data_IF_361930848030
#
_entry.id   IF_361930848030
#
_cell.length_a   1.000
_cell.length_b   1.000
_cell.length_c   1.000
_cell.angle_alpha   90.00
_cell.angle_beta   90.00
_cell.angle_gamma   90.00
#
_symmetry.space_group_name_H-M   'P 1'
#
loop_
_entity.id
_entity.type
_entity.pdbx_description
1 polymer ?
#
# COMPACT_ATOMS: atom_id res chain seq x y z
N UNK A 1 -2.62 13.77 -1.54
CA UNK A 1 -2.40 12.27 -2.24
C UNK A 1 -3.49 12.18 -3.37
N UNK A 2 -5.08 13.03 -2.94
CA UNK A 2 -6.11 12.78 -4.26
C UNK A 2 -5.96 13.55 -5.15
N UNK A 3 -5.59 14.38 -5.33
CA UNK A 3 -5.14 15.36 -6.57
C UNK A 3 -3.81 15.27 -7.19
N UNK A 4 -3.09 14.22 -6.54
CA UNK A 4 -1.62 13.51 -6.97
C UNK A 4 -2.06 12.86 -8.08
N UNK A 5 -3.01 11.81 -7.51
CA UNK A 5 -3.50 10.55 -8.43
C UNK A 5 -4.43 10.95 -9.27
N UNK A 6 -5.21 12.14 -8.73
CA UNK A 6 -5.90 12.52 -10.04
C UNK A 6 -5.40 13.31 -11.42
N UNK A 7 -4.57 13.77 -11.12
CA UNK A 7 -3.53 14.00 -12.00
C UNK A 7 -2.85 13.58 -13.10
N UNK A 8 -2.34 11.80 -12.30
CA UNK A 8 -1.52 10.88 -13.45
C UNK A 8 -3.29 9.78 -13.71
N UNK A 9 -4.15 9.48 -13.03
CA UNK A 9 -5.32 9.23 -13.80
C UNK A 9 -5.87 9.81 -15.13
N UNK A 10 -5.74 10.60 -15.07
CA UNK A 10 -6.25 11.88 -16.36
C UNK A 10 -7.62 10.83 -16.65
N UNK A 11 -7.75 10.37 -17.95
CA UNK A 11 -9.27 10.52 -18.38
C UNK A 11 -8.88 8.88 -18.95
N UNK A 12 -7.76 8.05 -18.19
CA UNK A 12 -7.61 7.03 -18.42
C UNK A 12 -8.10 5.77 -17.03
N UNK A 13 -8.59 6.71 -16.49
CA UNK A 13 -9.19 5.76 -14.89
C UNK A 13 -8.14 5.18 -13.88
N UNK A 14 -8.32 4.78 -13.03
CA UNK A 14 -7.91 4.34 -11.73
C UNK A 14 -8.46 2.89 -11.46
N UNK A 15 -7.51 2.00 -10.69
CA UNK A 15 -7.59 0.66 -10.08
C UNK A 15 -6.92 1.31 -8.34
N UNK A 16 -7.48 1.26 -7.48
CA UNK A 16 -6.92 0.11 -6.30
C UNK A 16 -6.78 -0.81 -5.54
N UNK A 17 -5.77 -1.23 -5.68
CA UNK A 17 -5.29 -2.22 -4.46
C UNK A 17 -5.62 -2.18 -3.51
N UNK A 18 -6.64 -3.42 -2.87
CA UNK A 18 -6.88 -3.07 -1.41
C UNK A 18 -7.81 -1.99 -1.06
N UNK A 19 -8.91 -1.80 -1.84
CA UNK A 19 -9.99 -0.71 -1.85
C UNK A 19 -10.16 -0.23 -0.55
N UNK A 20 -10.22 -1.17 -0.01
CA UNK A 20 -10.86 -1.60 1.44
C UNK A 20 -12.16 -0.77 1.81
N UNK A 21 -12.35 0.36 2.72
CA UNK A 21 -14.33 0.98 2.43
C UNK A 21 -13.59 2.08 1.93
N UNK A 22 -13.19 2.68 0.52
CA UNK A 22 -12.73 3.53 -0.47
C UNK A 22 -12.61 4.97 0.36
N UNK A 23 -11.26 4.77 1.19
CA UNK A 23 -10.96 6.41 2.05
C UNK A 23 -10.47 7.03 1.06
N UNK A 24 -9.66 6.32 -0.50
CA UNK A 24 -9.02 7.18 -1.78
C UNK A 24 -10.19 6.99 -2.69
N UNK A 25 -10.75 6.42 -2.94
CA UNK A 25 -11.56 5.88 -4.83
C UNK A 25 -12.56 6.60 -3.97
N UNK A 26 -13.40 7.03 -3.20
CA UNK A 26 -14.75 7.93 -2.97
C UNK A 26 -14.23 9.33 -3.16
N UNK A 27 -13.52 9.96 -2.69
CA UNK A 27 -12.83 11.31 -2.98
C UNK A 27 -12.21 11.21 -4.65
N UNK A 28 -11.47 10.78 -5.42
CA UNK A 28 -11.10 10.32 -6.37
C UNK A 28 -12.02 10.44 -7.54
N UNK A 29 -12.89 9.87 -7.35
CA UNK A 29 -14.37 9.82 -7.81
C UNK A 29 -15.04 10.96 -7.83
N UNK A 30 -15.25 11.82 -6.79
CA UNK A 30 -16.11 12.75 -6.51
C UNK A 30 -15.48 13.82 -7.51
N UNK A 31 -13.42 13.84 -7.76
CA UNK A 31 -13.14 14.65 -8.90
C UNK A 31 -13.51 13.89 -10.61
N UNK A 32 -14.13 13.22 -10.59
CA UNK A 32 -14.74 12.51 -11.79
C UNK A 32 -13.63 11.60 -12.67
N UNK A 33 -12.09 11.63 -11.56
CA UNK A 33 -12.02 9.88 -11.74
C UNK A 33 -12.86 8.36 -12.12
N UNK A 34 -12.87 8.22 -13.22
CA UNK A 34 -13.84 6.73 -12.99
C UNK A 34 -12.58 5.48 -12.47
N UNK A 35 -13.08 5.46 -11.01
CA UNK A 35 -12.45 4.32 -10.58
C UNK A 35 -13.18 2.92 -10.41
N UNK A 36 -12.00 1.75 -10.47
CA UNK A 36 -12.60 0.37 -9.86
C UNK A 36 -11.28 0.11 -8.61
N UNK A 37 -12.11 -1.16 -7.92
CA UNK A 37 -10.92 -1.44 -6.73
C UNK A 37 -10.75 -3.02 -6.82
N UNK A 38 -9.63 -3.37 -6.28
CA UNK A 38 -9.98 -4.99 -5.58
C UNK A 38 -9.79 -4.91 -4.39
N UNK A 39 -10.77 -6.01 -3.59
CA UNK A 39 -10.80 -5.79 -2.19
C UNK A 39 -11.20 -7.26 -1.57
N UNK A 40 -10.22 -7.93 -0.91
CA UNK A 40 -10.35 -9.27 0.05
C UNK A 40 -11.30 -9.13 0.87
N UNK A 41 -11.48 -8.19 1.98
CA UNK A 41 -12.24 -8.36 2.96
C UNK A 41 -13.91 -8.38 2.61
N UNK A 42 -14.84 -9.04 2.23
CA UNK A 42 -16.38 -8.69 2.22
C UNK A 42 -16.66 -7.85 3.45
N UNK A 43 -16.08 -7.81 4.36
CA UNK A 43 -16.55 -6.51 5.46
C UNK A 43 -16.45 -5.49 5.31
N UNK A 44 -14.87 -5.25 4.57
CA UNK A 44 -14.60 -4.00 4.13
C UNK A 44 -15.35 -3.79 3.05
N UNK A 45 -15.84 -4.82 2.05
CA UNK A 45 -16.62 -3.94 0.97
C UNK A 45 -18.01 -3.65 1.28
N UNK A 46 -18.85 -4.38 1.80
CA UNK A 46 -20.04 -3.96 2.98
C UNK A 46 -19.67 -2.56 3.35
N UNK A 47 -18.34 -2.27 4.19
CA UNK A 47 -18.65 -0.64 4.35
C UNK A 47 -18.01 0.12 3.47
N UNK A 48 -17.80 -0.23 2.59
CA UNK A 48 -17.53 0.68 1.12
C UNK A 48 -18.98 1.00 0.51
N UNK A 49 -19.89 -0.01 -0.16
CA UNK A 49 -21.11 -0.06 -0.28
C UNK A 49 -22.27 0.94 0.67
N UNK A 50 -21.98 0.83 2.18
CA UNK A 50 -22.41 1.59 2.42
C UNK A 50 -22.70 3.46 2.63
N UNK A 51 -21.46 3.92 1.91
CA UNK A 51 -20.91 4.81 1.72
C UNK A 51 -21.61 5.35 0.53
N UNK A 52 -22.32 7.15 0.61
CA UNK A 52 -22.81 7.54 -0.96
C UNK A 52 -21.71 7.81 -1.71
N UNK A 53 -21.98 7.45 -2.99
CA UNK A 53 -21.26 7.39 -4.58
C UNK A 53 -20.55 6.41 -4.63
N UNK A 54 -20.55 4.83 -3.29
CA UNK A 54 -20.04 3.44 -3.73
C UNK A 54 -20.06 3.01 -5.26
N UNK A 55 -21.88 3.37 -5.61
CA UNK A 55 -22.29 2.71 -6.59
C UNK A 55 -21.98 3.24 -8.15
N UNK A 56 -20.92 4.43 -7.77
CA UNK A 56 -19.83 4.66 -9.14
C UNK A 56 -18.70 3.67 -9.21
N UNK A 57 -18.50 2.64 -7.97
CA UNK A 57 -17.32 2.39 -7.70
C UNK A 57 -17.20 0.70 -8.09
N UNK A 58 -16.78 0.40 -9.38
CA UNK A 58 -16.62 -1.27 -9.47
C UNK A 58 -15.63 -1.52 -8.73
N UNK A 59 -15.84 -2.90 -7.72
CA UNK A 59 -15.03 -3.55 -7.04
C UNK A 59 -15.19 -4.98 -7.54
N UNK A 60 -14.15 -5.93 -7.62
CA UNK A 60 -13.88 -7.11 -7.66
C UNK A 60 -13.32 -7.92 -6.10
N UNK A 61 -13.97 -8.87 -5.54
CA UNK A 61 -14.10 -9.45 -4.53
C UNK A 61 -12.98 -10.35 -4.69
N UNK A 62 -11.68 -10.38 -4.19
CA UNK A 62 -10.08 -11.38 -4.21
C UNK A 62 -8.88 -10.54 -4.02
N UNK A 63 -8.09 -11.87 -3.67
CA UNK A 63 -6.54 -10.94 -3.86
C UNK A 63 -5.92 -10.18 -4.76
N UNK A 64 -5.58 -8.96 -4.29
CA UNK A 64 -4.79 -8.09 -4.77
C UNK A 64 -3.69 -8.57 -5.74
N UNK A 65 -2.64 -9.43 -5.45
CA UNK A 65 -2.15 -10.22 -6.17
C UNK A 65 -2.49 -11.07 -7.26
N UNK A 66 -3.70 -11.66 -7.47
CA UNK A 66 -4.30 -12.63 -8.76
C UNK A 66 -5.13 -11.92 -9.02
N UNK A 67 -6.06 -11.44 -8.63
CA UNK A 67 -7.88 -10.90 -9.28
C UNK A 67 -7.59 -10.32 -10.13
N UNK A 68 -8.35 -10.05 -11.00
CA UNK A 68 -8.21 -9.73 -12.47
C UNK A 68 -9.64 -8.99 -12.90
N UNK A 69 -9.22 -7.64 -12.98
CA UNK A 69 -10.06 -6.98 -13.97
C UNK A 69 -10.07 -6.64 -15.33
N UNK A 70 -11.43 -7.33 -16.16
CA UNK A 70 -11.16 -7.00 -17.73
C UNK A 70 -11.64 -6.02 -17.85
N UNK A 71 -10.09 -4.69 -17.21
CA UNK A 71 -10.00 -3.28 -17.88
C UNK A 71 -8.76 -2.90 -17.63
N UNK A 72 -8.28 -1.66 -18.87
CA UNK A 72 -6.62 -1.46 -18.33
C UNK A 72 -6.81 0.04 -17.94
N UNK A 73 -6.11 0.43 -17.15
CA UNK A 73 -6.33 1.65 -16.85
C UNK A 73 -4.92 2.89 -16.64
N UNK A 74 -4.97 3.88 -16.58
CA UNK A 74 -3.49 4.99 -16.79
C UNK A 74 -3.18 5.06 -15.72
N UNK A 75 -3.86 4.32 -13.92
CA UNK A 75 -3.15 4.41 -12.62
C UNK A 75 -3.84 3.08 -12.31
N UNK A 76 -2.81 2.47 -11.62
CA UNK A 76 -2.79 1.71 -10.38
C UNK A 76 -2.36 2.18 -8.99
N UNK A 77 -2.62 2.50 -7.60
CA UNK A 77 -2.49 2.29 -6.94
C UNK A 77 -2.54 1.34 -5.61
N UNK A 78 -1.45 2.04 -4.99
CA UNK A 78 -1.39 0.71 -3.28
C UNK A 78 -1.24 1.74 -2.46
N UNK A 79 -2.30 2.48 -1.43
CA UNK A 79 -1.74 3.32 -0.01
C UNK A 79 -1.57 2.96 1.10
N UNK A 80 -1.11 3.84 2.04
CA UNK A 80 -1.15 3.19 3.20
C UNK A 80 -0.69 1.69 3.65
N UNK A 81 0.98 1.87 3.22
CA UNK A 81 1.76 0.45 3.83
C UNK A 81 1.09 -0.97 3.75
N UNK A 82 -0.13 -0.75 2.71
CA UNK A 82 -0.75 -2.10 2.72
C UNK A 82 0.16 -3.12 1.62
N UNK A 83 1.33 -2.75 0.77
CA UNK A 83 1.98 -3.67 0.41
C UNK A 83 2.76 -4.63 1.58
N UNK A 84 3.13 -4.34 2.42
CA UNK A 84 3.50 -4.85 4.06
C UNK A 84 2.75 -5.87 4.22
N UNK A 85 1.43 -5.83 3.86
CA UNK A 85 0.49 -6.87 4.49
C UNK A 85 0.94 -8.57 3.68
N UNK A 86 1.35 -7.91 2.49
CA UNK A 86 1.71 -8.92 1.30
C UNK A 86 3.07 -10.01 2.13
N UNK A 87 3.12 -11.32 2.37
CA UNK A 87 3.92 -11.49 3.66
C UNK A 87 5.19 -12.75 2.96
N UNK A 88 4.90 -12.70 1.74
CA UNK A 88 6.07 -12.93 1.20
C UNK A 88 6.74 -12.16 -0.30
N UNK A 89 7.75 -12.33 -0.23
CA UNK A 89 8.79 -12.14 -1.40
C UNK A 89 7.87 -12.20 -2.92
N UNK A 90 7.46 -13.44 -3.28
CA UNK A 90 7.08 -13.82 -3.99
C UNK A 90 5.45 -13.33 -4.38
N UNK A 91 4.66 -13.37 -3.49
CA UNK A 91 3.58 -12.55 -3.40
C UNK A 91 3.57 -11.13 -3.58
N UNK A 92 4.35 -10.05 -2.98
CA UNK A 92 4.82 -8.83 -3.41
C UNK A 92 5.45 -8.57 -4.60
N UNK A 93 6.21 -9.53 -5.48
CA UNK A 93 6.52 -9.61 -6.56
C UNK A 93 4.96 -9.88 -7.97
N UNK A 94 4.18 -10.75 -7.54
CA UNK A 94 3.10 -10.91 -7.77
C UNK A 94 2.23 -9.74 -8.34
N UNK A 95 2.46 -8.80 -6.97
CA UNK A 95 1.48 -7.73 -7.22
C UNK A 95 1.69 -6.78 -8.10
N UNK A 96 3.15 -6.59 -7.78
CA UNK A 96 3.98 -5.42 -8.63
C UNK A 96 3.18 -6.20 -10.43
N UNK A 97 3.62 -7.63 -10.83
CA UNK A 97 2.94 -8.12 -11.98
C UNK A 97 1.46 -7.91 -12.12
N UNK A 98 0.74 -8.25 -11.32
CA UNK A 98 -1.17 -7.97 -11.57
C UNK A 98 -1.15 -6.22 -11.22
N UNK A 99 -0.35 -5.41 -10.90
CA UNK A 99 -0.55 -4.00 -10.82
C UNK A 99 -0.25 -3.57 -12.26
N UNK A 100 1.01 -4.19 -13.09
CA UNK A 100 1.72 -3.71 -14.56
C UNK A 100 0.73 -4.23 -15.57
N UNK A 101 -0.19 -5.63 -15.31
CA UNK A 101 -1.00 -6.29 -16.32
C UNK A 101 -2.34 -5.75 -16.46
N UNK A 102 -2.56 -4.47 -15.21
CA UNK A 102 -3.90 -3.62 -15.46
C UNK A 102 -3.64 -2.28 -15.69
N UNK A 103 -2.06 -2.39 -15.93
CA UNK A 103 -1.67 -0.72 -16.92
C UNK A 103 -1.48 -0.59 -18.65
N UNK A 104 -2.17 0.38 -19.02
CA UNK A 104 -2.18 0.61 -20.29
C UNK A 104 -0.58 0.86 -20.55
N UNK A 105 -0.08 0.94 -21.48
CA UNK A 105 1.22 1.43 -21.95
C UNK A 105 1.52 3.03 -21.65
N UNK A 106 3.01 3.49 -21.61
CA UNK A 106 2.72 4.42 -20.34
C UNK A 106 1.68 5.08 -19.05
N UNK A 107 0.97 4.03 -18.69
CA UNK A 107 0.38 4.24 -17.08
C UNK A 107 1.33 3.51 -16.33
N UNK A 108 0.57 4.31 -15.05
CA UNK A 108 1.98 4.18 -13.96
C UNK A 108 1.12 4.03 -12.72
N UNK A 109 1.86 2.97 -12.17
CA UNK A 109 1.84 2.30 -10.40
C UNK A 109 1.87 3.22 -9.43
N UNK A 110 1.54 3.62 -8.54
CA UNK A 110 1.90 3.92 -7.36
C UNK A 110 1.99 3.36 -6.35
N UNK A 111 2.89 3.67 -5.32
CA UNK A 111 2.92 2.98 -3.67
C UNK A 111 3.43 3.93 -2.99
N UNK A 112 2.38 4.25 -1.70
CA UNK A 112 2.90 5.05 -0.52
C UNK A 112 3.53 3.47 0.42
N UNK A 113 4.61 3.90 0.98
CA UNK A 113 4.80 2.99 1.98
C UNK A 113 5.92 3.65 2.69
N UNK A 114 6.51 2.99 4.37
CA UNK A 114 7.60 3.37 5.30
C UNK A 114 8.71 3.00 4.60
N UNK A 115 9.66 3.70 5.17
CA UNK A 115 11.08 3.04 4.93
C UNK A 115 11.03 2.81 6.28
N UNK A 116 11.64 0.85 6.00
CA UNK A 116 12.29 0.31 7.13
C UNK A 116 13.14 0.85 8.10
N UNK A 117 12.38 1.13 9.77
CA UNK A 117 13.37 1.70 10.73
C UNK A 117 14.31 0.76 11.60
N UNK A 118 14.87 0.39 10.49
CA UNK A 118 15.82 -0.62 10.96
C UNK A 118 17.46 0.71 11.55
N UNK A 119 17.48 1.42 11.33
CA UNK A 119 18.83 2.05 11.64
C UNK A 119 18.61 3.03 13.22
N UNK A 120 16.81 2.30 13.73
CA UNK A 120 16.77 2.34 15.20
C UNK A 120 17.14 1.11 16.06
N UNK A 121 17.77 0.11 15.27
CA UNK A 121 18.04 -1.21 16.14
C UNK A 121 19.26 -1.43 16.37
N UNK A 122 19.78 -1.22 17.42
CA UNK A 122 21.26 -1.25 17.97
C UNK A 122 21.79 -2.72 17.20
N UNK A 123 22.92 -3.21 17.34
CA UNK A 123 23.57 -4.83 16.93
C UNK A 123 22.73 -5.67 17.88
N UNK A 124 21.88 -6.94 18.19
CA UNK A 124 21.20 -7.86 18.43
C UNK A 124 19.79 -7.46 18.87
N UNK A 125 19.89 -6.20 18.91
CA UNK A 125 17.99 -5.86 19.13
C UNK A 125 17.15 -6.25 18.02
N UNK A 126 16.13 -7.03 18.20
CA UNK A 126 14.92 -7.04 17.01
C UNK A 126 13.80 -5.95 17.08
N UNK A 127 13.28 -5.40 18.75
CA UNK A 127 11.91 -4.95 18.59
C UNK A 127 12.59 -3.24 18.90
N UNK A 128 11.89 -2.65 18.23
CA UNK A 128 11.50 -1.35 17.82
C UNK A 128 9.55 -0.51 18.63
N UNK A 129 9.67 -0.07 19.63
CA UNK A 129 8.73 0.70 20.39
C UNK A 129 8.35 1.62 19.69
N UNK A 130 6.85 1.92 19.61
CA UNK A 130 6.07 2.72 18.69
C UNK A 130 5.31 3.83 19.91
N UNK A 131 4.79 3.05 20.58
CA UNK A 131 3.43 3.50 21.76
C UNK A 131 4.00 2.79 23.11
N UNK A 132 4.28 3.61 24.21
CA UNK A 132 4.47 3.09 25.44
C UNK A 132 4.04 3.93 26.59
N UNK A 133 2.60 3.39 27.39
CA UNK A 133 1.67 4.38 27.74
C UNK A 133 1.23 3.41 29.10
N UNK A 134 0.86 3.85 29.75
CA UNK A 134 -0.01 3.26 30.96
C UNK A 134 -0.71 2.04 31.07
N UNK A 135 -2.07 2.65 29.55
CA UNK A 135 -3.03 1.46 29.46
C UNK A 135 -2.75 1.12 27.87
N UNK A 136 -1.70 1.17 26.98
CA UNK A 136 -1.49 0.79 25.80
C UNK A 136 0.44 0.28 25.35
N UNK A 137 0.54 -0.08 25.14
CA UNK A 137 1.96 -0.84 24.57
C UNK A 137 1.71 -1.17 23.02
N UNK A 138 3.17 -0.84 22.37
CA UNK A 138 2.91 -1.24 20.61
C UNK A 138 4.65 -1.08 20.45
N UNK A 139 4.96 -2.52 19.54
CA UNK A 139 6.29 -1.94 19.69
C UNK A 139 6.24 -3.06 17.96
N UNK A 140 6.98 -3.13 17.10
CA UNK A 140 7.28 -4.01 15.92
C UNK A 140 8.46 -4.69 16.46
N UNK A 141 8.73 -5.97 15.88
CA UNK A 141 9.73 -6.67 15.57
C UNK A 141 10.27 -7.36 14.34
N UNK A 142 11.35 -7.17 14.14
CA UNK A 142 11.52 -7.62 12.65
C UNK A 142 13.11 -8.42 12.70
N UNK A 143 12.47 -9.39 11.39
CA UNK A 143 13.64 -10.55 11.25
C UNK A 143 14.18 -10.05 9.81
N UNK A 144 15.20 -9.60 9.80
CA UNK A 144 16.29 -8.75 8.82
C UNK A 144 16.84 -9.99 7.41
N UNK A 145 16.69 -11.56 8.28
CA UNK A 145 16.87 -12.27 7.05
C UNK A 145 15.72 -12.40 6.19
N UNK A 146 14.56 -12.57 6.67
CA UNK A 146 13.14 -12.42 5.82
C UNK A 146 12.62 -11.77 5.61
N UNK A 147 12.94 -10.37 6.21
CA UNK A 147 12.52 -9.57 6.30
C UNK A 147 10.88 -9.40 6.76
N UNK A 148 10.24 -10.08 8.20
CA UNK A 148 9.57 -10.38 8.23
C UNK A 148 9.23 -9.45 9.11
N UNK A 149 8.43 -8.82 9.47
CA UNK A 149 7.79 -7.58 10.95
C UNK A 149 6.76 -8.43 11.54
N UNK A 150 6.50 -8.62 12.50
CA UNK A 150 5.24 -8.39 13.46
C UNK A 150 4.98 -7.21 14.34
N UNK A 151 3.69 -6.33 13.87
CA UNK A 151 3.26 -5.40 14.86
C UNK A 151 3.03 -6.09 16.20
N UNK A 152 3.23 -5.41 17.42
CA UNK A 152 2.43 -6.00 18.71
C UNK A 152 1.73 -4.96 19.46
N UNK A 153 0.57 -5.19 19.56
CA UNK A 153 -0.22 -3.95 20.27
C UNK A 153 -1.04 -4.90 21.24
N UNK A 154 -0.99 -4.04 22.42
CA UNK A 154 -1.39 -4.37 24.15
C UNK A 154 -2.21 -2.93 24.38
N UNK A 155 -3.15 -3.67 24.93
CA UNK A 155 -3.93 -2.36 25.80
C UNK A 155 -5.13 -2.97 26.42
N UNK A 156 -4.90 -2.01 27.61
CA UNK A 156 -5.98 -2.15 28.68
C UNK A 156 -7.52 -1.79 28.13
N UNK A 157 -8.07 -3.22 28.62
CA UNK A 157 -9.76 -3.21 28.59
C UNK A 157 -10.49 -3.98 29.53
N UNK A 158 -10.31 -2.38 30.58
CA UNK A 158 -10.84 -2.85 32.17
C UNK A 158 -9.70 -3.14 32.86
N UNK A 159 -10.07 -3.87 33.76
CA UNK A 159 -8.71 -4.57 34.52
C UNK A 159 -7.94 -5.42 34.02
N UNK A 160 -8.70 -6.22 32.34
CA UNK A 160 -7.48 -7.25 31.80
C UNK A 160 -6.82 -6.73 30.62
N UNK A 161 -5.25 -6.76 30.47
CA UNK A 161 -4.97 -6.99 29.44
C UNK A 161 -5.28 -7.55 27.74
N UNK A 162 -5.82 -6.74 26.74
CA UNK A 162 -5.81 -7.60 25.47
C UNK A 162 -4.55 -7.42 24.64
N UNK A 163 -4.00 -8.17 23.78
CA UNK A 163 -3.01 -8.06 22.96
C UNK A 163 -3.50 -8.85 21.30
N UNK A 164 -2.84 -8.10 20.15
CA UNK A 164 -3.23 -8.58 18.94
C UNK A 164 -1.52 -8.72 18.15
N UNK A 165 -1.01 -9.72 17.57
CA UNK A 165 -0.24 -9.32 16.71
C UNK A 165 -0.36 -9.09 15.49
N UNK A 166 0.45 -8.77 14.34
CA UNK A 166 -0.27 -8.89 13.27
C UNK A 166 1.16 -8.98 12.43
N UNK A 167 1.26 -9.99 11.51
CA UNK A 167 2.51 -9.89 10.33
C UNK A 167 2.44 -9.08 9.47
N UNK A 168 3.70 -8.78 9.07
CA UNK A 168 3.61 -7.96 7.86
C UNK A 168 5.18 -8.82 7.30
N UNK A 169 5.69 -7.91 5.85
CA UNK A 169 7.05 -7.99 5.20
C UNK A 169 7.55 -6.96 4.65
N UNK A 170 8.35 -6.16 5.69
CA UNK A 170 8.76 -4.87 5.29
C UNK A 170 9.80 -4.76 3.89
N UNK A 171 9.15 -3.52 3.11
CA UNK A 171 10.17 -3.86 1.75
C UNK A 171 11.14 -2.39 1.65
N UNK A 172 12.10 -2.29 0.95
CA UNK A 172 13.39 -1.38 0.65
C UNK A 172 12.98 -0.78 -0.29
N UNK A 173 12.92 0.35 -0.50
CA UNK A 173 12.71 1.22 -2.03
C UNK A 173 13.50 0.37 -3.23
N UNK A 174 14.83 0.10 -2.74
CA UNK A 174 15.33 -0.50 -4.34
C UNK A 174 15.00 -1.52 -4.34
N UNK A 175 14.13 -2.74 -3.68
CA UNK A 175 12.96 -4.07 -3.78
C UNK A 175 12.58 -3.46 -4.70
N UNK A 176 11.46 -2.44 -4.08
CA UNK A 176 10.08 -2.35 -5.06
C UNK A 176 10.80 -2.33 -6.86
N UNK A 177 11.98 -1.23 -6.60
CA UNK A 177 12.17 -1.01 -7.91
C UNK A 177 12.71 -2.16 -8.64
N UNK A 178 13.30 -3.49 -8.19
CA UNK A 178 13.58 -4.63 -8.70
C UNK A 178 12.05 -5.16 -8.81
N UNK A 179 11.22 -5.12 -7.88
CA UNK A 179 10.11 -6.21 -8.46
C UNK A 179 9.19 -5.36 -9.60
N UNK A 180 9.15 -3.91 -9.72
CA UNK A 180 8.66 -3.23 -10.89
C UNK A 180 9.46 -3.59 -12.54
N UNK A 181 11.00 -3.86 -12.29
CA UNK A 181 11.56 -4.00 -13.52
C UNK A 181 11.00 -5.26 -13.78
N UNK A 182 10.94 -6.32 -12.75
CA UNK A 182 10.22 -8.09 -13.16
C UNK A 182 9.20 -8.00 -13.64
N UNK A 183 7.88 -6.71 -13.67
CA UNK A 183 6.87 -6.66 -14.12
C UNK A 183 7.19 -5.54 -15.57
N UNK A 184 8.36 -5.11 -15.65
CA UNK A 184 8.07 -4.38 -17.17
C UNK A 184 8.30 -2.84 -16.68
N UNK A 185 8.04 -2.31 -15.28
CA UNK A 185 8.04 -0.86 -15.11
C UNK A 185 9.46 -0.57 -14.71
N UNK A 186 9.71 0.94 -14.67
CA UNK A 186 10.71 1.72 -14.88
C UNK A 186 10.06 3.07 -13.68
N UNK A 187 11.10 2.81 -12.97
CA UNK A 187 10.53 4.22 -11.30
C UNK A 187 10.92 5.16 -12.53
N UNK A 188 9.67 6.32 -12.20
CA UNK A 188 9.99 7.95 -13.13
C UNK A 188 10.07 8.61 -11.68
N UNK A 189 9.42 8.38 -10.88
CA UNK A 189 9.61 9.83 -9.69
C UNK A 189 9.51 9.02 -8.36
N UNK A 190 10.18 9.50 -7.23
CA UNK A 190 9.95 9.04 -5.59
C UNK A 190 9.98 10.36 -4.76
N UNK A 191 9.18 10.50 -3.97
CA UNK A 191 8.76 11.51 -3.16
C UNK A 191 8.70 10.93 -1.40
N UNK A 192 9.74 12.08 -0.65
CA UNK A 192 9.14 11.70 0.34
C UNK A 192 7.98 11.69 1.01
N UNK A 193 7.01 12.27 0.14
CA UNK A 193 5.16 12.25 0.83
C UNK A 193 4.51 13.26 -0.64
N UNK A 194 3.23 12.90 0.00
CA UNK A 194 2.12 13.53 -1.56
C UNK A 194 2.35 14.94 -1.92
N UNK A 195 3.21 15.69 -1.55
CA UNK A 195 3.45 17.10 -2.07
C UNK A 195 4.86 17.15 -2.30
N UNK A 196 5.30 16.16 -2.92
CA UNK A 196 6.52 16.36 -3.72
C UNK A 196 7.84 16.45 -2.76
N UNK A 197 7.55 16.33 -1.78
CA UNK A 197 8.93 16.42 -1.24
C UNK A 197 9.82 15.81 -1.35
N UNK A 198 10.99 16.44 -1.17
CA UNK A 198 12.58 15.80 -1.56
C UNK A 198 12.51 14.08 -0.83
N UNK A 199 12.90 13.38 -2.12
CA UNK A 199 13.24 11.78 -1.01
C UNK A 199 14.34 11.71 -0.65
N UNK A 200 15.11 11.39 0.35
CA UNK A 200 16.36 11.98 0.89
C UNK A 200 16.29 10.49 2.18
N UNK A 201 17.90 10.44 2.32
CA UNK A 201 18.13 9.35 3.40
C UNK A 201 17.59 9.35 4.96
N UNK A 202 17.11 10.24 5.28
CA UNK A 202 16.69 10.27 6.78
C UNK A 202 14.72 10.46 5.93
N UNK A 203 14.45 10.32 5.34
CA UNK A 203 13.09 10.02 4.84
C UNK A 203 12.18 8.92 5.63
N UNK A 204 11.05 8.74 6.30
CA UNK A 204 10.74 7.80 6.84
C UNK A 204 9.46 7.19 6.08
N UNK A 205 9.05 8.01 4.86
CA UNK A 205 8.54 7.27 3.99
C UNK A 205 8.53 7.75 2.70
N UNK A 206 7.97 7.35 1.69
CA UNK A 206 8.37 7.58 0.14
C UNK A 206 6.74 7.32 -0.76
N UNK A 207 6.58 7.92 -1.42
CA UNK A 207 5.61 7.84 -2.79
C UNK A 207 6.08 7.23 -4.21
N UNK A 208 6.37 6.43 -4.21
CA UNK A 208 7.20 5.85 -5.28
C UNK A 208 6.09 5.99 -6.61
N UNK A 209 6.82 5.94 -8.20
CA UNK A 209 5.88 6.21 -9.14
C UNK A 209 6.39 5.42 -10.38
N UNK A 210 6.02 4.53 -10.55
CA UNK A 210 6.89 3.36 -11.53
C UNK A 210 5.83 3.53 -12.84
N UNK A 211 6.51 3.86 -14.03
CA UNK A 211 5.99 3.69 -15.47
C UNK A 211 5.72 2.83 -16.14
N UNK A 212 4.96 2.14 -16.56
CA UNK A 212 4.87 0.58 -17.78
C UNK A 212 5.72 0.98 -18.81
N UNK A 213 6.33 0.18 -19.20
CA UNK A 213 6.88 0.71 -20.61
C UNK A 213 6.20 0.49 -21.81
N UNK A 214 6.36 1.36 -22.69
CA UNK A 214 5.58 1.20 -23.87
C UNK A 214 5.59 -0.38 -24.89
#
# INVERSE_FOLDING_TARGET
>A
MVDFLAALAGDGGALELAIGTGRVALPLAERGVRVAGIELSPDMLAQLRAKPGADAIEVALGDMTTTRVDRSFRLVYLVFNTINNVTTQDAQVACFANAAAHLEPGGCFVIEVGVPDLQRLPPGQTAVPFTVRDDRLGFDTYDVVTQEMWSHHHWRDGDAWQALAMPFRYVWPSELDLMARLAGMRLRERWAGWRREPFAADSRSHVSVWERSS
#
